data_IF_726119894456
#
_entry.id   IF_726119894456
#
_cell.length_a   1.000
_cell.length_b   1.000
_cell.length_c   1.000
_cell.angle_alpha   90.00
_cell.angle_beta   90.00
_cell.angle_gamma   90.00
#
_symmetry.space_group_name_H-M   'P 1'
#
loop_
_entity.id
_entity.type
_entity.pdbx_description
1 polymer ?
#
# COMPACT_ATOMS: atom_id res chain seq x y z
N UNK A 1 -8.58 -14.88 -3.18
CA UNK A 1 -7.23 -14.46 -3.33
C UNK A 1 -6.82 -14.27 -2.17
N UNK A 2 -5.65 -13.99 -1.99
CA UNK A 2 -4.86 -13.36 -1.03
C UNK A 2 -4.41 -11.99 -1.61
N UNK A 3 -5.25 -10.90 -0.78
CA UNK A 3 -4.85 -9.36 -1.02
C UNK A 3 -3.88 -8.79 0.69
N UNK A 4 -2.92 -7.92 0.23
CA UNK A 4 -2.35 -7.90 1.03
C UNK A 4 -2.11 -6.10 0.69
N UNK A 5 -2.02 -5.65 1.96
CA UNK A 5 -2.57 -3.84 2.10
C UNK A 5 -1.29 -3.38 2.70
N UNK A 6 0.17 -2.79 2.37
CA UNK A 6 1.16 -2.06 2.62
C UNK A 6 1.19 -0.47 2.78
N UNK A 7 1.08 -0.13 3.85
CA UNK A 7 2.10 1.19 3.73
C UNK A 7 2.89 1.46 4.32
N UNK A 8 4.00 1.72 3.29
CA UNK A 8 5.31 2.44 2.91
C UNK A 8 5.86 2.97 4.43
N UNK A 9 7.07 3.53 4.70
CA UNK A 9 7.54 4.22 5.66
C UNK A 9 8.61 4.56 5.23
N UNK A 10 9.38 5.82 4.86
CA UNK A 10 10.46 6.42 5.07
C UNK A 10 11.68 5.73 5.32
N UNK A 11 12.70 5.41 4.79
CA UNK A 11 14.10 5.21 5.06
C UNK A 11 14.32 6.06 6.48
N UNK A 12 14.29 7.10 6.32
CA UNK A 12 14.34 8.25 7.56
C UNK A 12 13.80 7.36 9.23
N UNK A 13 12.46 7.21 8.76
CA UNK A 13 11.28 6.49 9.90
C UNK A 13 12.00 5.69 10.39
N UNK A 14 12.41 4.41 9.42
CA UNK A 14 12.83 3.17 9.84
C UNK A 14 14.38 2.84 10.70
N UNK A 15 14.97 4.10 10.93
CA UNK A 15 15.68 3.74 11.81
C UNK A 15 15.32 3.48 13.39
N UNK A 16 16.27 2.93 14.03
CA UNK A 16 16.14 2.86 15.39
C UNK A 16 15.81 3.69 16.34
N UNK A 17 16.84 4.51 16.15
CA UNK A 17 16.88 5.72 17.19
C UNK A 17 15.34 7.26 16.59
N UNK A 18 15.32 6.89 15.21
CA UNK A 18 14.03 8.45 14.67
C UNK A 18 13.05 7.37 15.12
N UNK A 19 12.20 6.41 14.92
CA UNK A 19 11.58 5.24 15.80
C UNK A 19 11.23 5.41 17.22
N UNK A 20 12.41 5.20 17.80
CA UNK A 20 12.53 5.73 19.32
C UNK A 20 12.02 7.39 19.67
N UNK A 21 12.36 8.20 19.02
CA UNK A 21 12.29 9.76 19.32
C UNK A 21 10.75 9.85 18.70
N UNK A 22 10.66 9.23 17.57
CA UNK A 22 8.86 9.51 16.67
C UNK A 22 7.70 8.73 18.03
N UNK A 23 8.09 7.46 18.90
CA UNK A 23 7.46 7.48 19.79
C UNK A 23 7.02 8.74 21.16
N UNK A 24 7.91 9.51 21.08
CA UNK A 24 7.84 10.49 22.08
C UNK A 24 7.22 12.06 22.19
N UNK A 25 7.27 12.45 20.68
CA UNK A 25 6.81 13.46 19.45
C UNK A 25 5.84 13.48 18.39
N UNK A 26 5.93 11.87 17.98
CA UNK A 26 5.04 12.48 16.67
C UNK A 26 3.64 11.69 17.20
N UNK A 27 2.78 12.34 16.00
CA UNK A 27 1.08 11.77 16.25
C UNK A 27 1.07 10.31 15.80
N UNK A 28 0.40 9.97 16.29
CA UNK A 28 -0.37 8.40 15.14
C UNK A 28 -1.03 8.52 13.70
N UNK A 29 -0.19 8.22 12.96
CA UNK A 29 -0.56 8.11 11.71
C UNK A 29 -1.43 6.91 11.52
N UNK A 30 -2.92 6.62 11.76
CA UNK A 30 -3.86 5.76 11.20
C UNK A 30 -3.92 5.62 9.78
N UNK A 31 -3.52 3.97 9.70
CA UNK A 31 -3.65 3.67 8.53
C UNK A 31 -5.12 3.22 8.21
N UNK A 32 -6.28 3.79 8.73
CA UNK A 32 -7.39 4.01 8.72
C UNK A 32 -8.21 3.28 7.10
N UNK A 33 -7.73 4.06 5.85
CA UNK A 33 -7.97 3.51 5.15
C UNK A 33 -7.84 2.12 4.40
N UNK A 34 -7.15 1.47 4.50
CA UNK A 34 -6.16 0.43 4.27
C UNK A 34 -6.96 -0.48 5.50
N UNK A 35 -6.83 -0.35 6.49
CA UNK A 35 -7.87 -0.95 7.35
C UNK A 35 -9.44 -1.17 7.45
N UNK A 36 -9.91 -0.22 7.01
CA UNK A 36 -11.51 -0.35 6.70
C UNK A 36 -11.36 -0.94 4.76
N UNK A 37 -11.05 -0.46 3.88
CA UNK A 37 -10.87 -1.16 2.59
C UNK A 37 -10.54 -2.75 3.04
N UNK A 38 -9.01 -2.97 4.03
CA UNK A 38 -9.19 -4.46 3.84
C UNK A 38 -10.34 -5.26 4.90
N UNK A 39 -11.46 -4.55 5.59
CA UNK A 39 -12.67 -5.10 5.90
C UNK A 39 -13.58 -5.37 4.97
N UNK A 40 -13.70 -4.40 4.52
CA UNK A 40 -14.77 -4.71 3.18
C UNK A 40 -14.15 -6.28 2.30
N UNK A 41 -13.26 -5.66 2.05
CA UNK A 41 -12.27 -7.07 0.93
C UNK A 41 -12.57 -8.26 2.01
N UNK A 42 -12.30 -8.63 3.04
CA UNK A 42 -12.44 -9.96 3.84
C UNK A 42 -13.88 -9.99 4.11
N UNK A 43 -14.49 -9.36 4.46
CA UNK A 43 -16.52 -9.20 4.06
C UNK A 43 -16.71 -10.37 3.32
N UNK A 44 -16.22 -9.82 1.99
CA UNK A 44 -16.46 -10.36 0.86
C UNK A 44 -15.59 -11.56 0.37
N UNK A 45 -15.15 -11.91 1.87
CA UNK A 45 -14.74 -13.59 1.32
C UNK A 45 -13.35 -13.73 0.93
N UNK A 46 -12.06 -12.52 0.70
CA UNK A 46 -11.00 -12.83 0.14
C UNK A 46 -10.40 -12.95 1.49
N UNK A 47 -8.73 -13.18 1.76
CA UNK A 47 -8.15 -13.32 2.43
C UNK A 47 -6.96 -11.96 2.37
N UNK A 48 -6.81 -11.46 3.76
CA UNK A 48 -6.54 -10.32 3.78
C UNK A 48 -5.30 -9.85 4.77
N UNK A 49 -4.29 -9.35 4.21
CA UNK A 49 -3.28 -9.01 5.58
C UNK A 49 -3.54 -7.18 5.71
N UNK A 50 -3.17 -6.66 6.49
CA UNK A 50 -2.60 -4.79 5.98
C UNK A 50 -1.31 -4.87 7.00
N UNK A 51 -0.09 -4.23 6.28
CA UNK A 51 0.77 -3.78 7.40
C UNK A 51 0.94 -2.33 7.04
N UNK A 52 1.75 -1.93 8.09
CA UNK A 52 2.18 -0.63 8.38
C UNK A 52 4.17 -0.90 8.52
N UNK A 53 4.87 -0.10 7.79
CA UNK A 53 6.19 -0.26 8.09
C UNK A 53 6.52 0.83 9.14
N UNK A 54 5.79 1.40 9.82
CA UNK A 54 6.35 2.94 10.84
C UNK A 54 6.68 1.72 11.97
N UNK A 55 5.66 1.43 12.44
CA UNK A 55 5.21 0.72 14.00
C UNK A 55 5.88 -0.71 13.51
N UNK A 56 5.91 -1.51 12.70
CA UNK A 56 6.02 -2.98 12.24
C UNK A 56 7.11 -3.31 11.55
N UNK A 57 7.56 -4.36 11.55
CA UNK A 57 8.32 -5.44 10.19
C UNK A 57 7.51 -5.87 8.97
N UNK A 58 8.06 -6.12 8.05
CA UNK A 58 7.38 -6.76 7.47
C UNK A 58 8.42 -7.91 6.27
N UNK A 59 7.63 -8.94 6.44
CA UNK A 59 8.69 -10.20 5.67
C UNK A 59 8.33 -10.65 4.64
N UNK A 60 8.68 -9.24 3.68
CA UNK A 60 8.11 -9.41 2.13
C UNK A 60 9.10 -10.61 1.09
N UNK A 61 9.98 -11.45 1.73
CA UNK A 61 9.92 -12.91 1.20
C UNK A 61 8.47 -13.62 1.53
N UNK A 62 8.15 -13.86 2.56
CA UNK A 62 6.78 -14.17 2.56
C UNK A 62 5.83 -14.23 1.92
N UNK A 63 5.83 -12.85 2.24
CA UNK A 63 4.57 -11.90 1.13
C UNK A 63 4.45 -12.26 -0.50
N UNK A 64 5.80 -12.27 -1.15
CA UNK A 64 5.88 -11.87 -2.88
C UNK A 64 5.53 -13.58 -2.84
N UNK A 65 5.71 -14.51 -2.41
CA UNK A 65 5.28 -16.07 -2.51
C UNK A 65 3.88 -16.33 -2.35
N UNK A 66 2.76 -15.81 -1.50
CA UNK A 66 2.00 -16.03 -1.14
C UNK A 66 0.39 -14.96 -1.52
N UNK A 67 0.72 -14.07 -2.00
CA UNK A 67 0.14 -12.84 -2.27
C UNK A 67 -0.55 -13.19 -3.94
N UNK A 68 -1.57 -12.75 -4.36
CA UNK A 68 -1.93 -12.62 -5.39
C UNK A 68 -2.04 -10.99 -6.06
N UNK A 69 -2.18 -9.97 -4.85
CA UNK A 69 -2.36 -8.84 -4.97
C UNK A 69 -2.11 -7.75 -3.92
N UNK A 70 -0.99 -6.93 -4.35
CA UNK A 70 -0.53 -5.98 -3.06
C UNK A 70 -1.12 -4.51 -3.85
N UNK A 71 -1.69 -4.08 -2.54
CA UNK A 71 -2.18 -2.97 -2.44
C UNK A 71 -1.45 -2.03 -2.23
N UNK A 72 -0.51 -0.56 -2.26
CA UNK A 72 -0.04 -0.05 -1.39
C UNK A 72 -0.85 1.24 -1.28
N UNK A 73 -1.17 2.23 0.04
CA UNK A 73 -1.58 3.32 0.33
C UNK A 73 -0.14 4.42 0.35
N UNK A 74 -0.12 4.80 -0.43
CA UNK A 74 1.02 6.26 -0.86
C UNK A 74 0.58 7.46 -0.59
N UNK A 75 1.57 8.14 0.23
CA UNK A 75 1.52 9.44 0.34
C UNK A 75 2.84 10.28 -0.38
N UNK A 76 3.38 11.07 -0.73
CA UNK A 76 4.18 11.63 -1.75
C UNK A 76 5.62 11.60 -0.54
N UNK A 77 5.64 12.00 0.76
CA UNK A 77 7.02 10.92 1.36
C UNK A 77 7.35 10.28 1.49
N UNK A 78 5.96 8.85 1.02
CA UNK A 78 6.84 7.86 0.79
C UNK A 78 6.45 6.69 -0.62
N UNK A 79 6.16 7.74 -1.57
CA UNK A 79 6.28 7.19 -2.74
C UNK A 79 7.29 6.58 -3.49
N UNK A 80 8.65 6.66 -3.22
CA UNK A 80 9.69 6.32 -3.97
C UNK A 80 9.86 5.14 -2.86
N UNK A 81 9.42 5.12 -1.76
CA UNK A 81 9.27 3.71 -1.17
C UNK A 81 8.39 2.51 -1.27
N UNK A 82 7.09 3.32 -1.74
CA UNK A 82 6.45 2.24 -2.95
C UNK A 82 6.78 1.75 -4.25
N UNK A 83 7.43 2.35 -4.85
CA UNK A 83 7.75 2.31 -5.98
C UNK A 83 9.06 1.05 -5.76
N UNK A 84 9.98 1.63 -4.96
CA UNK A 84 10.71 0.44 -5.12
C UNK A 84 9.91 -1.12 -4.83
N UNK A 85 9.62 -1.13 -3.78
CA UNK A 85 8.44 -2.20 -3.25
C UNK A 85 7.69 -2.68 -4.32
N UNK A 86 6.80 -2.47 -5.32
CA UNK A 86 6.35 -2.46 -6.41
C UNK A 86 6.97 -3.12 -7.42
N UNK A 87 8.42 -2.33 -8.00
CA UNK A 87 9.37 -2.86 -8.67
C UNK A 87 9.86 -4.66 -8.56
N UNK A 88 10.27 -4.45 -6.61
CA UNK A 88 10.42 -5.95 -6.43
C UNK A 88 9.25 -6.90 -6.69
N UNK A 89 8.00 -6.95 -6.23
CA UNK A 89 6.97 -7.44 -6.38
C UNK A 89 6.47 -7.85 -7.85
N UNK A 90 6.66 -7.18 -8.96
CA UNK A 90 7.26 -7.66 -10.44
C UNK A 90 8.32 -8.38 -10.70
N UNK A 91 9.29 -7.83 -10.43
CA UNK A 91 10.59 -8.82 -10.62
C UNK A 91 10.55 -9.94 -10.16
N UNK A 92 9.52 -10.19 -9.18
CA UNK A 92 9.94 -11.27 -7.44
C UNK A 92 8.44 -12.14 -7.36
N UNK A 93 7.63 -11.86 -8.18
CA UNK A 93 6.28 -12.27 -8.52
C UNK A 93 5.49 -12.33 -9.24
N UNK A 94 4.22 -12.78 -9.66
CA UNK A 94 3.35 -13.13 -10.51
C UNK A 94 2.23 -12.00 -9.86
N UNK A 95 2.02 -11.43 -8.98
CA UNK A 95 0.91 -10.93 -7.49
C UNK A 95 0.80 -9.27 -9.01
N UNK A 96 -0.35 -8.81 -8.35
CA UNK A 96 -0.49 -7.51 -9.38
C UNK A 96 -0.74 -6.66 -8.27
N UNK A 97 -0.21 -5.13 -8.78
CA UNK A 97 0.24 -3.97 -7.93
C UNK A 97 -0.36 -3.15 -8.05
N UNK A 98 -1.56 -2.71 -7.40
CA UNK A 98 -2.58 -1.36 -6.96
C UNK A 98 -1.91 -0.06 -6.24
N UNK A 99 -1.88 0.85 -6.64
CA UNK A 99 -1.71 1.73 -6.07
C UNK A 99 -2.61 2.70 -5.62
N UNK A 100 -2.81 3.62 -4.16
CA UNK A 100 -3.91 4.61 -3.80
C UNK A 100 -3.56 5.31 -2.49
N UNK A 101 -4.23 5.99 -2.55
CA UNK A 101 -3.89 7.00 -1.59
C UNK A 101 -3.46 8.71 -2.29
N UNK A 102 -3.01 9.51 -1.44
CA UNK A 102 -3.00 10.64 -1.85
C UNK A 102 -1.93 11.56 -2.76
N UNK A 103 -0.78 10.64 -2.86
CA UNK A 103 0.08 10.74 -4.24
C UNK A 103 -0.32 9.61 -5.32
N UNK A 104 -0.98 9.02 -5.44
CA UNK A 104 -1.37 7.95 -6.57
C UNK A 104 -2.79 8.80 -7.13
N UNK A 105 -3.42 9.87 -5.80
CA UNK A 105 -4.67 10.66 -6.52
C UNK A 105 -4.20 11.88 -7.34
N UNK A 106 -3.11 12.65 -6.71
CA UNK A 106 -2.18 13.65 -7.57
C UNK A 106 -1.81 13.78 -8.57
N UNK A 107 -0.97 12.45 -8.68
CA UNK A 107 0.12 11.70 -9.79
C UNK A 107 0.16 10.37 -10.23
N UNK A 108 -1.05 10.20 -10.68
CA UNK A 108 -1.68 8.95 -11.39
C UNK A 108 -0.43 8.52 -11.90
N UNK A 109 0.28 8.93 -13.13
CA UNK A 109 0.78 8.79 -14.13
C UNK A 109 2.06 7.97 -14.00
N UNK A 110 3.18 9.03 -13.06
CA UNK A 110 4.28 8.54 -11.69
C UNK A 110 3.75 7.14 -11.66
N UNK A 111 2.61 6.94 -10.57
CA UNK A 111 2.69 5.82 -9.97
C UNK A 111 2.23 4.27 -11.47
N UNK A 112 1.65 4.87 -12.33
CA UNK A 112 1.28 3.88 -13.19
C UNK A 112 2.43 3.42 -14.06
N UNK A 113 3.72 4.12 -13.66
CA UNK A 113 4.57 3.48 -14.37
C UNK A 113 5.68 2.56 -13.11
N UNK A 114 4.90 1.86 -12.06
CA UNK A 114 5.19 1.08 -10.95
C UNK A 114 4.34 0.19 -10.94
N UNK A 115 3.14 0.60 -11.21
CA UNK A 115 1.76 -0.26 -10.87
C UNK A 115 1.03 -0.51 -12.19
N UNK A 116 0.65 -1.84 -11.79
CA UNK A 116 -0.58 -2.29 -12.87
C UNK A 116 -1.99 -1.96 -12.93
N UNK A 117 -2.05 -0.97 -11.48
CA UNK A 117 -3.19 0.06 -11.99
C UNK A 117 -3.28 0.78 -10.63
N UNK A 118 -3.98 2.07 -10.83
CA UNK A 118 -4.23 3.54 -10.01
C UNK A 118 -5.41 3.27 -9.53
N UNK A 119 -5.50 3.70 -7.98
CA UNK A 119 -6.86 4.45 -7.73
C UNK A 119 -6.96 5.82 -7.06
N UNK A 120 -7.32 6.87 -7.68
CA UNK A 120 -7.59 7.85 -7.28
C UNK A 120 -8.97 8.51 -6.86
N UNK A 121 -8.71 8.87 -6.22
CA UNK A 121 -9.82 9.43 -5.12
C UNK A 121 -10.00 8.61 -3.58
N UNK A 122 -11.45 8.19 -3.38
CA UNK A 122 -11.81 6.62 -2.16
C UNK A 122 -11.78 5.66 -2.99
N UNK A 123 -11.48 4.67 -2.61
CA UNK A 123 -11.51 3.50 -3.25
C UNK A 123 -12.42 2.47 -2.69
N UNK A 124 -13.46 2.90 -1.55
CA UNK A 124 -14.41 1.92 -1.70
C UNK A 124 -15.28 2.04 -2.56
N UNK A 125 -15.44 2.78 -3.14
CA UNK A 125 -16.52 2.77 -4.45
C UNK A 125 -16.37 2.32 -6.19
N UNK A 126 -14.61 2.10 -6.14
CA UNK A 126 -14.04 1.93 -7.51
C UNK A 126 -14.76 0.91 -7.65
N UNK A 127 -15.96 0.75 -8.58
CA UNK A 127 -16.26 -0.20 -9.35
C UNK A 127 -15.51 0.09 -11.24
N UNK A 128 -14.55 -0.89 -11.26
CA UNK A 128 -13.89 -0.91 -12.66
C UNK A 128 -15.28 -0.48 -13.82
N UNK A 129 -15.08 0.65 -14.43
CA UNK A 129 -16.29 1.03 -15.81
C UNK A 129 -17.60 0.77 -15.74
N UNK A 130 -17.78 2.80 -15.38
CA UNK A 130 -19.14 2.71 -15.21
C UNK A 130 -19.09 4.29 -16.11
N UNK A 131 -18.60 4.45 -17.24
CA UNK A 131 -18.34 5.35 -18.20
C UNK A 131 -17.37 5.12 -19.67
N UNK A 132 -18.46 4.07 -20.34
CA UNK A 132 -18.97 4.58 -21.80
C UNK A 132 -20.19 5.10 -21.83
N UNK A 133 -20.70 6.71 -21.91
CA UNK A 133 -21.38 6.93 -22.65
C UNK A 133 -20.87 8.32 -23.25
#
# INVERSE_FOLDING_TARGET
MKIVFITPTTALRRFPIYRAGGKIYGQSNSITGPLILGGILKRAGHDVSVYEELNGGVNYRKLLKDTDVFCFSIMTSNALRAYELADMVHEKSSARVIMGGMHATVLPEECLEHADQVITGEGEKDSAHDSQQ
#
